data_IF_875386380608
#
_entry.id   IF_875386380608
#
_cell.length_a   1.000
_cell.length_b   1.000
_cell.length_c   1.000
_cell.angle_alpha   90.00
_cell.angle_beta   90.00
_cell.angle_gamma   90.00
#
_symmetry.space_group_name_H-M   'P 1'
#
loop_
_entity.id
_entity.type
_entity.pdbx_description
1 polymer ?
#
# COMPACT_ATOMS: atom_id res chain seq x y z
N UNK A 1 3.62 -20.47 12.45
CA UNK A 1 2.33 -21.43 11.23
C UNK A 1 2.28 -20.01 10.29
N UNK A 2 1.69 -20.35 8.97
CA UNK A 2 1.63 -19.32 8.37
C UNK A 2 0.24 -19.05 7.97
N UNK A 3 -0.20 -17.84 8.47
CA UNK A 3 -1.94 -17.45 8.04
C UNK A 3 -2.02 -16.73 7.03
N UNK A 4 -3.11 -17.15 6.03
CA UNK A 4 -3.19 -16.78 4.80
C UNK A 4 -4.54 -16.07 4.74
N UNK A 5 -5.14 -14.51 4.26
CA UNK A 5 -6.16 -13.82 4.45
C UNK A 5 -6.49 -13.43 2.91
N UNK A 6 -7.60 -13.93 2.75
CA UNK A 6 -8.31 -13.77 1.45
C UNK A 6 -7.55 -14.12 0.29
N UNK A 7 -7.21 -15.46 0.36
CA UNK A 7 -6.45 -16.42 -0.35
C UNK A 7 -7.36 -16.71 -2.30
N UNK A 8 -6.29 -16.33 -3.23
CA UNK A 8 -7.27 -16.50 -4.59
C UNK A 8 -5.76 -17.48 -5.01
N UNK A 9 -6.32 -17.71 -6.75
CA UNK A 9 -5.54 -18.82 -7.27
C UNK A 9 -3.96 -18.42 -7.40
N UNK A 10 -3.70 -16.84 -7.38
CA UNK A 10 -2.49 -16.19 -7.64
C UNK A 10 -1.62 -15.55 -6.56
N UNK A 11 -2.45 -15.06 -5.64
CA UNK A 11 -1.82 -14.28 -3.99
C UNK A 11 -3.30 -14.33 -3.04
N UNK A 12 -2.49 -13.82 -2.02
CA UNK A 12 -3.19 -13.68 -0.92
C UNK A 12 -3.31 -12.26 -1.14
N UNK A 13 -4.51 -11.82 -0.10
CA UNK A 13 -4.46 -10.21 0.04
C UNK A 13 -3.23 -9.85 1.18
N UNK A 14 -3.47 -10.44 2.10
CA UNK A 14 -2.04 -10.87 3.19
C UNK A 14 -1.62 -12.01 3.44
N UNK A 15 -0.90 -12.22 4.46
CA UNK A 15 0.23 -13.55 4.80
C UNK A 15 0.50 -13.17 5.94
N UNK A 16 0.26 -13.70 7.02
CA UNK A 16 0.39 -13.86 9.23
C UNK A 16 1.94 -14.79 9.03
N UNK A 17 2.95 -14.26 9.20
CA UNK A 17 3.91 -14.94 9.38
C UNK A 17 5.10 -14.68 10.26
N UNK A 18 5.39 -15.54 11.50
CA UNK A 18 6.20 -15.02 12.07
C UNK A 18 6.41 -13.81 13.13
N UNK A 19 5.17 -13.08 13.20
CA UNK A 19 5.16 -11.85 13.80
C UNK A 19 4.91 -10.87 12.71
N UNK A 20 4.80 -10.82 11.44
CA UNK A 20 4.64 -9.86 10.65
C UNK A 20 3.48 -10.07 9.75
N UNK A 21 3.18 -8.49 9.46
CA UNK A 21 1.50 -8.93 8.55
C UNK A 21 2.63 -8.45 6.73
N UNK A 22 2.30 -9.28 5.75
CA UNK A 22 2.91 -8.71 4.54
C UNK A 22 1.45 -8.71 3.92
N UNK A 23 1.59 -7.25 3.39
CA UNK A 23 0.07 -7.04 2.29
C UNK A 23 0.56 -7.47 1.31
N UNK A 24 -0.77 -7.59 -0.23
CA UNK A 24 0.23 -7.69 -1.41
C UNK A 24 0.16 -6.07 -2.03
N UNK A 25 0.65 -5.76 -2.82
CA UNK A 25 1.07 -4.51 -3.61
C UNK A 25 -0.84 -4.27 -3.76
N UNK A 26 -0.75 -3.39 -3.32
CA UNK A 26 -2.27 -2.63 -3.41
C UNK A 26 -1.92 -1.17 -4.84
N UNK A 27 -2.94 -1.55 -5.74
CA UNK A 27 -3.39 -0.80 -6.88
C UNK A 27 -4.85 -0.04 -7.14
N UNK A 28 -4.79 0.71 -7.51
CA UNK A 28 -6.63 1.79 -7.35
C UNK A 28 -7.00 1.14 -8.02
N UNK A 29 -8.57 1.76 -7.50
CA UNK A 29 -9.81 1.31 -7.69
C UNK A 29 -10.10 2.19 -8.82
N UNK A 30 -9.85 3.56 -8.91
CA UNK A 30 -10.15 4.45 -9.56
C UNK A 30 -9.17 5.11 -10.57
N UNK A 31 -8.99 4.61 -11.83
CA UNK A 31 -7.93 4.58 -12.89
C UNK A 31 -8.00 5.83 -13.51
N UNK A 32 -9.01 6.35 -13.47
CA UNK A 32 -9.19 7.94 -14.12
C UNK A 32 -9.09 8.81 -13.60
N UNK A 33 -8.51 8.39 -11.85
CA UNK A 33 -8.49 10.05 -11.34
C UNK A 33 -7.05 10.21 -11.69
N UNK A 34 -6.67 11.07 -11.12
CA UNK A 34 -4.88 11.67 -10.55
C UNK A 34 -4.25 11.04 -9.55
N UNK A 35 -2.93 11.23 -9.46
CA UNK A 35 -1.98 10.54 -8.78
C UNK A 35 -2.41 10.47 -7.43
N UNK A 36 -2.87 11.87 -7.05
CA UNK A 36 -3.42 12.32 -5.29
C UNK A 36 -4.36 11.49 -4.99
N UNK A 37 -5.75 11.17 -6.05
CA UNK A 37 -6.33 10.47 -5.59
C UNK A 37 -6.40 8.55 -5.88
N UNK A 38 -5.70 8.51 -7.01
CA UNK A 38 -5.03 7.51 -7.06
C UNK A 38 -4.62 6.84 -5.74
N UNK A 39 -3.87 7.84 -4.98
CA UNK A 39 -2.96 7.34 -3.95
C UNK A 39 -3.46 7.15 -2.68
N UNK A 40 -4.63 8.03 -2.40
CA UNK A 40 -5.38 7.91 -1.61
C UNK A 40 -6.56 6.88 -1.44
N UNK A 41 -7.11 6.55 -2.36
CA UNK A 41 -7.73 5.22 -3.01
C UNK A 41 -6.88 3.83 -1.93
N UNK A 42 -5.50 4.02 -2.88
CA UNK A 42 -4.58 2.82 -2.55
C UNK A 42 -4.52 3.14 -0.81
N UNK A 43 -4.37 4.18 -0.30
CA UNK A 43 -4.08 3.98 1.17
C UNK A 43 -5.80 3.20 1.98
N UNK A 44 -6.35 3.45 1.42
CA UNK A 44 -7.91 3.59 2.18
C UNK A 44 -8.20 2.14 2.17
N UNK A 45 -7.59 1.39 0.76
CA UNK A 45 -7.58 -0.22 0.90
C UNK A 45 -6.92 -0.64 1.97
N UNK A 46 -5.54 -0.40 1.79
CA UNK A 46 -4.86 -0.55 2.85
C UNK A 46 -4.67 -0.50 4.21
N UNK A 47 -5.60 0.38 4.75
CA UNK A 47 -6.75 0.83 6.21
C UNK A 47 -7.34 -0.13 6.31
N UNK A 48 -8.34 -0.96 5.32
CA UNK A 48 -9.00 -1.85 5.04
C UNK A 48 -8.68 -2.86 5.64
N UNK A 49 -7.89 -3.45 5.24
CA UNK A 49 -6.77 -4.89 5.27
C UNK A 49 -5.94 -4.97 6.77
N UNK A 50 -5.71 -3.88 7.00
CA UNK A 50 -4.88 -3.56 7.98
C UNK A 50 -6.55 -3.96 9.03
N UNK A 51 -7.00 -3.14 8.98
CA UNK A 51 -8.38 -3.39 10.22
C UNK A 51 -8.80 -4.52 9.99
N UNK A 52 -9.32 -5.46 8.74
CA UNK A 52 -9.38 -6.76 9.03
C UNK A 52 -8.58 -7.77 10.11
N UNK A 53 -6.90 -7.65 9.81
CA UNK A 53 -6.38 -8.05 10.83
C UNK A 53 -5.83 -7.80 11.97
N UNK A 54 -6.83 -6.54 12.30
CA UNK A 54 -6.62 -6.00 13.83
C UNK A 54 -6.14 -5.10 13.91
N UNK A 55 -5.34 -4.74 12.94
CA UNK A 55 -3.97 -3.68 13.28
C UNK A 55 -4.75 -2.46 12.37
N UNK A 56 -3.76 -1.43 12.64
CA UNK A 56 -3.96 0.19 12.56
C UNK A 56 -2.82 0.59 11.46
N UNK A 57 -2.57 1.36 10.84
CA UNK A 57 -1.56 1.76 9.90
C UNK A 57 -0.06 2.46 10.91
N UNK A 58 -0.22 2.55 11.97
CA UNK A 58 0.82 2.72 13.13
C UNK A 58 1.98 1.39 12.94
N UNK A 59 1.18 0.34 12.35
CA UNK A 59 1.84 -0.52 12.93
C UNK A 59 2.69 -1.28 11.30
N UNK A 60 2.55 -0.54 10.37
CA UNK A 60 3.78 -0.46 9.53
C UNK A 60 4.64 -0.37 9.59
N UNK A 61 5.79 -0.88 9.27
CA UNK A 61 7.12 -1.03 9.61
C UNK A 61 7.84 -0.60 7.98
N UNK A 62 7.51 -1.14 7.09
CA UNK A 62 8.13 -1.35 5.59
C UNK A 62 7.40 -0.78 4.67
N UNK A 63 7.41 -0.09 3.67
CA UNK A 63 6.89 0.88 2.69
C UNK A 63 7.36 0.28 1.34
N UNK A 64 7.35 0.35 0.04
CA UNK A 64 7.70 0.44 -0.99
C UNK A 64 6.49 0.83 -2.03
N UNK A 65 6.68 2.09 -2.15
CA UNK A 65 5.84 3.16 -3.15
C UNK A 65 6.67 3.10 -4.64
N UNK A 66 5.61 2.82 -5.57
CA UNK A 66 5.93 2.08 -7.22
C UNK A 66 5.49 3.38 -7.74
N UNK A 67 5.63 4.28 -8.63
CA UNK A 67 5.21 5.17 -9.39
C UNK A 67 5.34 4.71 -11.03
N UNK A 68 4.10 4.81 -11.50
CA UNK A 68 4.44 4.90 -13.28
C UNK A 68 5.22 5.93 -13.17
N UNK A 69 5.28 7.05 -13.13
CA UNK A 69 6.07 8.47 -13.44
C UNK A 69 6.61 9.33 -11.88
N UNK A 70 7.95 9.16 -12.19
CA UNK A 70 8.32 9.92 -10.81
C UNK A 70 7.74 11.49 -10.93
N UNK A 71 7.25 11.92 -12.03
CA UNK A 71 6.92 13.35 -12.61
C UNK A 71 5.40 13.12 -11.28
N UNK A 72 5.20 12.42 -10.67
CA UNK A 72 3.69 12.39 -9.89
C UNK A 72 3.81 12.12 -8.23
N UNK A 73 5.38 12.25 -8.04
CA UNK A 73 6.01 11.99 -6.65
C UNK A 73 5.74 13.10 -6.00
N UNK A 74 5.51 14.16 -5.88
CA UNK A 74 5.15 15.28 -5.20
C UNK A 74 3.42 15.07 -5.01
N UNK A 75 2.59 14.53 -6.12
CA UNK A 75 1.32 14.75 -5.61
C UNK A 75 1.14 13.29 -5.18
N UNK A 76 2.20 12.07 -4.83
CA UNK A 76 1.68 11.09 -4.10
C UNK A 76 1.86 11.43 -3.28
N UNK A 77 2.49 12.29 -2.50
CA UNK A 77 3.17 12.96 -1.12
C UNK A 77 1.77 13.44 -0.85
N UNK A 78 1.65 14.54 -1.59
CA UNK A 78 0.00 15.07 -0.89
C UNK A 78 -0.80 14.52 -0.24
N UNK A 79 -1.27 13.15 -0.95
CA UNK A 79 -2.19 12.13 0.05
C UNK A 79 -1.65 11.45 0.90
N UNK A 80 0.25 10.60 0.59
CA UNK A 80 0.90 10.34 1.70
C UNK A 80 0.62 10.96 2.96
N UNK A 81 0.93 12.11 2.89
CA UNK A 81 1.35 13.31 4.30
C UNK A 81 -0.10 13.57 5.04
N UNK A 82 -0.94 13.00 4.26
CA UNK A 82 -2.27 13.42 5.14
C UNK A 82 -2.63 12.06 5.76
N UNK A 83 -2.37 10.69 5.41
CA UNK A 83 -2.62 9.65 5.36
C UNK A 83 -1.54 8.80 6.82
N UNK A 84 -0.41 9.28 6.52
CA UNK A 84 0.79 8.33 7.42
C UNK A 84 0.53 8.97 8.71
N UNK A 85 0.77 8.25 9.38
CA UNK A 85 0.43 8.02 11.59
C UNK A 85 1.55 9.23 11.99
N UNK A 86 0.94 10.11 12.28
CA UNK A 86 1.77 11.13 13.01
C UNK A 86 2.72 10.40 14.03
N UNK A 87 3.99 11.00 14.00
CA UNK A 87 4.97 10.69 14.65
C UNK A 87 5.30 9.16 14.13
N UNK A 88 5.21 8.04 13.53
CA UNK A 88 4.98 6.10 13.46
C UNK A 88 5.26 5.78 11.91
N UNK A 89 5.48 7.00 10.62
CA UNK A 89 5.94 6.52 9.60
C UNK A 89 6.79 6.09 9.50
N UNK A 90 6.67 4.76 8.71
CA UNK A 90 7.07 3.77 8.40
C UNK A 90 8.65 3.44 7.29
N UNK A 91 9.59 2.97 7.69
CA UNK A 91 10.81 2.97 6.13
C UNK A 91 10.12 2.84 5.08
N UNK A 92 10.21 3.59 4.28
CA UNK A 92 10.00 3.64 3.12
C UNK A 92 11.21 3.88 1.67
N UNK A 93 10.62 3.44 0.40
CA UNK A 93 11.38 3.83 -0.33
C UNK A 93 10.19 3.92 -1.37
N UNK A 94 10.76 4.59 -2.39
CA UNK A 94 9.78 5.17 -3.84
C UNK A 94 10.50 4.70 -5.34
N UNK A 95 10.14 3.88 -5.86
CA UNK A 95 10.47 3.70 -6.90
C UNK A 95 9.75 4.03 -8.22
N UNK A 96 10.39 4.19 -9.53
CA UNK A 96 9.23 4.11 -10.54
C UNK A 96 9.85 2.75 -11.23
N UNK A 97 8.32 2.72 -11.75
CA UNK A 97 7.97 0.86 -12.29
C UNK A 97 6.86 1.31 -13.53
N UNK A 98 7.07 0.23 -14.58
CA UNK A 98 5.91 -0.18 -15.21
C UNK A 98 4.77 -0.91 -14.27
N UNK A 99 3.66 -0.51 -14.08
CA UNK A 99 2.93 -1.27 -13.63
C UNK A 99 1.47 -1.87 -14.78
N UNK A 100 1.11 -3.06 -14.15
CA UNK A 100 0.41 -4.18 -14.80
C UNK A 100 -0.95 -3.21 -16.10
N UNK A 101 -1.45 -2.17 -15.30
CA UNK A 101 -2.21 -1.54 -15.83
C UNK A 101 -1.99 -0.53 -16.42
N UNK A 102 -2.24 0.45 -17.04
CA UNK A 102 -1.40 1.56 -17.98
C UNK A 102 -2.12 2.39 -17.70
N UNK A 103 -3.48 2.70 -16.55
CA UNK A 103 -3.85 3.31 -16.07
C UNK A 103 -3.09 3.96 -14.52
N UNK A 104 -2.57 2.50 -13.93
CA UNK A 104 -2.52 2.71 -12.61
C UNK A 104 -0.98 3.98 -12.64
N UNK A 105 -0.98 4.52 -11.86
CA UNK A 105 -0.04 5.58 -11.29
C UNK A 105 0.53 5.46 -10.08
N UNK A 106 0.23 4.40 -9.08
CA UNK A 106 0.78 3.79 -8.13
C UNK A 106 0.21 2.46 -7.58
N UNK A 107 1.07 2.00 -7.19
CA UNK A 107 1.36 0.74 -6.53
C UNK A 107 1.41 0.84 -5.05
N UNK A 108 1.27 -0.02 -4.20
CA UNK A 108 1.69 0.34 -2.97
C UNK A 108 1.79 -0.86 -2.24
N UNK A 109 3.20 -1.37 -1.51
CA UNK A 109 3.86 -2.51 -0.91
C UNK A 109 3.72 -2.19 1.01
N UNK A 110 2.89 -3.01 1.40
CA UNK A 110 3.69 -2.64 2.84
C UNK A 110 3.78 -3.90 3.38
N UNK A 111 4.85 -3.95 4.84
CA UNK A 111 4.80 -4.97 5.98
C UNK A 111 4.22 -4.15 7.04
N UNK A 112 3.45 -5.14 8.19
CA UNK A 112 2.96 -4.74 9.59
C UNK A 112 3.60 -5.47 10.35
N UNK A 113 3.58 -4.94 11.46
CA UNK A 113 4.24 -5.24 12.76
C UNK A 113 2.58 -6.19 13.27
N UNK A 114 2.54 -7.53 14.04
CA UNK A 114 1.35 -7.59 14.82
C UNK A 114 2.24 -7.53 16.51
#
# INVERSE_FOLDING_TARGET
MIQRIQPSKRYSEAVIANGLVFLSGMVPDNPDADATAQTANVLAQIDALLTEVGLTKSRIVDTTIYLADMADYNAMNAAWDLWVAEGQAPARATVEARLADPLWKVEIKVTAAL
#
